data_IF_275194452865
#
_entry.id   IF_275194452865
#
_cell.length_a   1.000
_cell.length_b   1.000
_cell.length_c   1.000
_cell.angle_alpha   90.00
_cell.angle_beta   90.00
_cell.angle_gamma   90.00
#
_symmetry.space_group_name_H-M   'P 1'
#
loop_
_entity.id
_entity.type
_entity.pdbx_description
1 polymer ?
#
# COMPACT_ATOMS: atom_id res chain seq x y z
N UNK A 1 0.76 -1.47 -26.16
CA UNK A 1 1.44 -1.12 -24.61
C UNK A 1 0.04 -0.90 -23.54
N UNK A 2 -0.38 -1.44 -22.50
CA UNK A 2 -0.86 -1.43 -21.90
C UNK A 2 -2.21 -0.27 -21.73
N UNK A 3 -1.50 1.22 -21.87
CA UNK A 3 -2.46 2.57 -22.24
C UNK A 3 -3.16 2.18 -23.38
N UNK A 4 -2.93 1.57 -24.38
CA UNK A 4 -3.25 1.18 -25.26
C UNK A 4 -4.75 0.31 -25.40
N UNK A 5 -5.24 -0.37 -24.49
CA UNK A 5 -6.34 -1.30 -24.21
C UNK A 5 -7.16 -0.40 -23.27
N UNK A 6 -7.29 0.62 -22.67
CA UNK A 6 -8.38 1.45 -22.04
C UNK A 6 -8.86 0.84 -21.21
N UNK A 7 -10.55 0.98 -21.83
CA UNK A 7 -11.31 0.23 -20.74
C UNK A 7 -12.20 -1.11 -21.26
N UNK A 8 -11.59 -1.62 -22.45
CA UNK A 8 -12.01 -2.58 -23.23
C UNK A 8 -11.73 -3.73 -22.58
N UNK A 9 -11.35 -4.15 -21.38
CA UNK A 9 -10.90 -5.02 -20.98
C UNK A 9 -10.67 -4.97 -19.46
N UNK A 10 -11.30 -6.06 -18.46
CA UNK A 10 -11.23 -5.70 -16.74
C UNK A 10 -9.59 -5.09 -16.41
N UNK A 11 -9.66 -4.30 -15.32
CA UNK A 11 -8.58 -3.80 -14.57
C UNK A 11 -7.49 -4.63 -14.69
N UNK A 12 -7.79 -5.81 -14.28
CA UNK A 12 -7.08 -7.32 -13.78
C UNK A 12 -6.10 -7.72 -14.94
N UNK A 13 -6.51 -7.27 -16.37
CA UNK A 13 -5.71 -8.14 -17.73
C UNK A 13 -4.81 -7.24 -18.15
N UNK A 14 -5.00 -5.93 -17.61
CA UNK A 14 -4.41 -4.70 -17.88
C UNK A 14 -3.28 -4.92 -16.99
N UNK A 15 -3.37 -5.00 -15.70
CA UNK A 15 -2.15 -4.47 -14.46
C UNK A 15 -1.27 -6.03 -14.93
N UNK A 16 -2.27 -6.98 -15.43
CA UNK A 16 -1.21 -8.40 -15.75
C UNK A 16 -0.21 -7.87 -16.80
N UNK A 17 -0.53 -7.03 -17.91
CA UNK A 17 0.18 -6.88 -18.83
C UNK A 17 2.14 -5.88 -18.22
N UNK A 18 1.25 -5.29 -17.62
CA UNK A 18 2.61 -4.38 -16.76
C UNK A 18 3.46 -4.75 -15.79
N UNK A 19 2.92 -5.89 -14.71
CA UNK A 19 2.79 -6.43 -13.40
C UNK A 19 3.75 -7.63 -13.30
N UNK A 20 3.22 -8.67 -14.25
CA UNK A 20 2.63 -9.85 -14.60
C UNK A 20 2.26 -10.71 -13.69
N UNK A 21 1.92 -9.81 -12.63
CA UNK A 21 0.29 -10.15 -12.00
C UNK A 21 -0.70 -9.88 -11.75
N UNK A 22 -1.72 -10.25 -11.87
CA UNK A 22 -3.45 -10.40 -12.11
C UNK A 22 -4.20 -9.55 -10.53
N UNK A 23 -3.45 -9.97 -9.23
CA UNK A 23 -3.81 -9.36 -7.97
C UNK A 23 -3.19 -8.60 -7.27
N UNK A 24 -4.07 -7.68 -6.93
CA UNK A 24 -3.08 -6.21 -5.88
C UNK A 24 -2.36 -6.76 -5.17
N UNK A 25 -1.33 -5.76 -5.22
CA UNK A 25 -0.30 -6.69 -4.55
C UNK A 25 0.13 -4.66 -3.45
N UNK A 26 0.04 -5.16 -2.10
CA UNK A 26 0.74 -3.76 -1.90
C UNK A 26 2.51 -3.81 -0.77
N UNK A 27 3.21 -4.82 -1.71
CA UNK A 27 3.96 -5.29 -1.46
C UNK A 27 4.92 -4.54 -1.37
N UNK A 28 5.11 -3.24 -2.92
CA UNK A 28 5.93 -2.59 -3.73
C UNK A 28 5.56 -1.26 -3.13
N UNK A 29 4.76 -0.52 -2.36
CA UNK A 29 4.08 0.22 -1.32
C UNK A 29 4.84 0.35 0.07
N UNK A 30 4.25 -0.89 0.20
CA UNK A 30 5.34 -1.17 1.90
C UNK A 30 6.58 -0.98 1.80
N UNK A 31 7.54 -1.68 0.54
CA UNK A 31 9.14 -1.60 0.12
C UNK A 31 9.59 0.30 0.24
N UNK A 32 8.51 0.75 -0.31
CA UNK A 32 8.72 2.50 -0.30
C UNK A 32 8.68 3.03 0.32
N UNK A 33 7.81 2.76 1.75
CA UNK A 33 7.84 3.32 3.07
C UNK A 33 8.57 2.89 4.21
N UNK A 34 9.24 1.62 4.17
CA UNK A 34 9.59 0.40 4.93
C UNK A 34 10.78 1.61 5.53
N UNK A 35 11.77 2.66 5.34
CA UNK A 35 12.43 3.56 6.05
C UNK A 35 11.91 4.43 7.10
N UNK A 36 10.62 5.11 6.55
CA UNK A 36 10.24 5.96 7.30
C UNK A 36 8.88 5.05 7.96
N UNK A 37 8.51 3.77 7.75
CA UNK A 37 8.14 2.68 9.03
C UNK A 37 8.85 2.62 10.01
N UNK A 38 10.49 2.31 9.97
CA UNK A 38 11.25 1.62 11.01
C UNK A 38 11.78 3.12 11.67
N UNK A 39 11.60 4.52 10.74
CA UNK A 39 11.75 5.47 12.13
C UNK A 39 10.44 6.23 12.76
N UNK A 40 10.00 6.01 12.38
CA UNK A 40 8.41 5.90 13.15
C UNK A 40 8.16 5.43 14.49
N UNK A 41 8.37 3.91 14.35
CA UNK A 41 8.27 3.29 15.10
C UNK A 41 9.63 3.25 16.09
N UNK A 42 10.28 3.47 15.89
CA UNK A 42 11.60 4.11 16.68
C UNK A 42 11.12 5.23 17.29
N UNK A 43 10.51 6.50 17.01
CA UNK A 43 10.22 7.59 17.39
C UNK A 43 9.18 7.59 18.18
N UNK A 44 8.18 6.88 17.83
CA UNK A 44 7.19 6.69 18.54
C UNK A 44 7.26 5.99 19.73
N UNK A 45 8.11 5.24 19.82
CA UNK A 45 8.46 4.25 21.15
C UNK A 45 9.33 5.15 22.08
N UNK A 46 10.16 6.13 22.06
CA UNK A 46 11.23 7.47 22.40
C UNK A 46 10.08 8.34 23.28
N UNK A 47 8.82 8.75 22.21
CA UNK A 47 8.08 9.67 22.78
C UNK A 47 6.81 8.99 23.67
N UNK A 48 7.08 7.49 23.61
CA UNK A 48 5.65 6.94 24.41
C UNK A 48 4.35 7.00 23.77
N UNK A 49 4.53 7.36 22.34
CA UNK A 49 3.06 7.57 22.00
C UNK A 49 1.79 6.89 21.73
N UNK A 50 0.63 6.87 22.53
CA UNK A 50 -0.39 5.95 22.08
C UNK A 50 -0.96 5.68 20.73
N UNK A 51 -0.90 4.24 20.21
CA UNK A 51 -0.85 4.14 19.19
C UNK A 51 -2.09 3.60 18.70
N UNK A 52 -2.91 4.11 17.74
CA UNK A 52 -4.54 3.68 17.73
C UNK A 52 -5.62 4.41 18.42
N UNK A 53 -6.95 4.70 18.72
CA UNK A 53 -7.44 5.35 18.98
C UNK A 53 -8.94 4.25 20.01
N UNK A 54 -9.66 4.75 21.11
CA UNK A 54 -10.51 3.93 21.31
C UNK A 54 -11.86 3.90 20.34
N UNK A 55 -12.48 3.06 20.44
CA UNK A 55 -13.99 2.96 20.08
C UNK A 55 -14.97 4.04 20.19
N UNK A 56 -15.61 4.99 18.88
CA UNK A 56 -16.15 5.68 19.72
C UNK A 56 -17.59 5.13 19.93
N UNK A 57 -17.79 5.15 21.55
CA UNK A 57 -19.18 4.89 22.21
C UNK A 57 -19.93 5.26 21.22
N UNK A 58 -21.09 3.96 21.12
CA UNK A 58 -22.12 4.23 20.30
C UNK A 58 -23.09 3.67 21.37
#
# INVERSE_FOLDING_TARGET
SMLELGSSRPWQDAMEVLTGQRKMDASGLLEYFRPLQQWLEAENKKNGEKIGWDSSNT
#
